data_IF_078653297523
#
_entry.id   IF_078653297523
#
_cell.length_a   1.000
_cell.length_b   1.000
_cell.length_c   1.000
_cell.angle_alpha   90.00
_cell.angle_beta   90.00
_cell.angle_gamma   90.00
#
_symmetry.space_group_name_H-M   'P 1'
#
loop_
_entity.id
_entity.type
_entity.pdbx_description
1 polymer ?
#
# COMPACT_ATOMS: atom_id res chain seq x y z
N UNK A 1 15.34 5.96 -17.36
CA UNK A 1 14.97 5.31 -16.11
C UNK A 1 15.74 4.19 -15.96
N UNK A 2 16.69 4.55 -15.00
CA UNK A 2 17.81 3.37 -14.43
C UNK A 2 17.29 3.08 -13.74
N UNK A 3 16.50 0.93 -14.17
CA UNK A 3 15.82 0.00 -13.14
C UNK A 3 17.04 0.15 -12.21
N UNK A 4 16.73 0.57 -10.69
CA UNK A 4 17.97 0.29 -9.74
C UNK A 4 17.82 -1.97 -9.93
N UNK A 5 18.86 -2.35 -9.36
CA UNK A 5 19.61 -3.30 -9.53
C UNK A 5 18.60 -4.24 -8.30
N UNK A 6 17.96 -5.70 -8.39
CA UNK A 6 17.03 -5.95 -7.54
C UNK A 6 17.91 -6.04 -5.93
N UNK A 7 19.04 -6.19 -5.89
CA UNK A 7 19.32 -6.49 -4.65
C UNK A 7 19.32 -4.68 -3.98
N UNK A 8 19.25 -3.60 -4.10
CA UNK A 8 19.30 -2.35 -4.18
C UNK A 8 17.75 -1.82 -3.59
N UNK A 9 16.72 -2.56 -4.10
CA UNK A 9 15.31 -2.64 -4.18
C UNK A 9 15.30 -3.41 -2.49
N UNK A 10 15.76 -4.59 -2.36
CA UNK A 10 15.65 -5.51 -1.18
C UNK A 10 16.20 -4.21 -0.20
N UNK A 11 17.57 -4.02 -0.09
CA UNK A 11 17.91 -2.84 1.00
C UNK A 11 17.16 -2.09 1.32
N UNK A 12 16.57 -1.21 0.49
CA UNK A 12 15.49 -0.50 0.81
C UNK A 12 14.40 -0.43 1.38
N UNK A 13 13.63 -1.75 1.23
CA UNK A 13 12.41 -2.08 1.75
C UNK A 13 12.92 -2.81 3.43
N UNK A 14 14.04 -3.53 3.18
CA UNK A 14 14.30 -3.54 4.94
C UNK A 14 14.72 -2.47 5.59
N UNK A 15 15.43 -1.42 5.21
CA UNK A 15 15.40 -0.26 5.74
C UNK A 15 14.12 0.36 6.41
N UNK A 16 12.82 0.47 5.80
CA UNK A 16 11.63 0.49 5.96
C UNK A 16 11.20 0.18 6.65
N UNK A 17 11.07 -1.43 6.37
CA UNK A 17 10.84 -3.11 7.71
C UNK A 17 11.53 -2.42 8.73
N UNK A 18 12.13 -2.16 8.93
CA UNK A 18 13.56 -1.91 10.18
C UNK A 18 12.69 -0.32 10.77
N UNK A 19 11.82 0.37 10.35
CA UNK A 19 11.73 1.45 11.15
C UNK A 19 10.54 0.76 12.21
N UNK A 20 10.86 1.03 14.06
CA UNK A 20 9.90 0.83 15.30
C UNK A 20 8.53 1.31 14.97
N UNK A 21 8.20 2.59 14.26
CA UNK A 21 7.56 2.80 14.45
C UNK A 21 5.98 2.04 13.74
N UNK A 22 6.76 1.88 12.67
CA UNK A 22 5.80 1.14 11.56
C UNK A 22 5.73 0.03 11.87
N UNK A 23 6.88 -1.04 12.88
CA UNK A 23 6.78 -2.12 13.10
C UNK A 23 5.40 -1.88 14.02
N UNK A 24 5.19 -0.87 14.96
CA UNK A 24 4.29 -0.81 16.22
C UNK A 24 2.53 -0.94 15.51
N UNK A 25 3.09 -0.06 14.39
CA UNK A 25 1.40 0.32 13.62
C UNK A 25 1.04 -1.02 12.85
N UNK A 26 2.10 -2.00 12.59
CA UNK A 26 1.84 -2.92 11.61
C UNK A 26 1.31 -4.02 12.65
N UNK A 27 1.20 -4.09 13.90
CA UNK A 27 0.86 -5.04 15.45
C UNK A 27 -0.31 -4.87 15.04
N UNK A 28 -1.15 -3.84 14.80
CA UNK A 28 -2.75 -3.60 15.05
C UNK A 28 -3.28 -4.36 13.85
N UNK A 29 -2.56 -4.69 13.15
CA UNK A 29 -2.68 -5.71 11.47
C UNK A 29 -2.93 -7.22 12.18
N UNK A 30 -3.77 -7.91 11.49
CA UNK A 30 -4.31 -9.24 11.94
C UNK A 30 -2.63 -10.39 11.83
N UNK A 31 -2.46 -10.74 12.57
CA UNK A 31 -1.02 -11.92 12.44
C UNK A 31 -1.20 -12.96 11.04
N UNK A 32 -2.03 -13.15 10.84
CA UNK A 32 -2.43 -13.98 9.70
C UNK A 32 -2.46 -13.65 8.49
N UNK A 33 -2.30 -12.65 8.21
CA UNK A 33 -2.03 -12.06 6.58
C UNK A 33 -1.02 -11.01 6.34
N UNK A 34 -0.23 -11.55 5.83
CA UNK A 34 1.05 -10.21 5.01
C UNK A 34 0.58 -9.25 4.02
N UNK A 35 0.33 -8.03 4.62
CA UNK A 35 -0.24 -6.83 3.72
C UNK A 35 1.05 -6.09 3.26
N UNK A 36 2.64 -6.78 2.92
CA UNK A 36 3.69 -6.34 2.50
C UNK A 36 3.77 -4.37 2.77
N UNK A 37 3.65 -3.86 3.75
CA UNK A 37 3.26 -2.83 4.07
C UNK A 37 4.53 -1.63 3.38
N UNK A 38 5.76 -2.47 4.10
CA UNK A 38 7.14 -1.50 3.93
C UNK A 38 7.05 -1.92 2.20
N UNK A 39 7.05 -2.30 1.36
CA UNK A 39 6.95 -2.88 0.03
C UNK A 39 6.05 -2.06 -0.83
N UNK A 40 4.87 -1.72 -0.19
CA UNK A 40 3.94 -0.35 -1.05
C UNK A 40 4.17 0.57 -0.81
N UNK A 41 5.09 1.28 0.82
CA UNK A 41 5.17 2.41 1.12
C UNK A 41 6.47 2.86 0.22
N UNK A 42 7.35 1.28 -0.13
CA UNK A 42 8.66 1.89 -1.38
C UNK A 42 8.05 2.02 -2.22
N UNK A 43 7.10 1.02 -3.18
CA UNK A 43 6.48 1.17 -4.34
C UNK A 43 5.95 3.41 -4.44
N UNK A 44 5.13 3.41 -3.73
CA UNK A 44 4.60 4.60 -3.52
C UNK A 44 5.54 5.89 -3.48
N UNK A 45 6.53 5.78 -2.46
CA UNK A 45 7.70 6.66 -2.48
C UNK A 45 8.40 6.70 -3.78
N UNK A 46 8.97 5.40 -4.49
CA UNK A 46 9.89 5.25 -5.27
C UNK A 46 9.19 6.13 -7.19
N UNK A 47 7.53 6.13 -6.81
CA UNK A 47 7.16 6.55 -7.94
C UNK A 47 6.65 8.05 -7.54
N UNK A 48 6.89 8.14 -6.55
CA UNK A 48 6.44 9.27 -6.36
C UNK A 48 4.53 9.86 -6.37
N UNK A 49 3.85 8.89 -6.28
CA UNK A 49 2.22 8.70 -6.48
C UNK A 49 2.09 9.86 -5.21
N UNK A 50 1.22 10.84 -5.90
CA UNK A 50 0.21 11.73 -4.62
C UNK A 50 -1.08 11.18 -4.30
N UNK A 51 -1.32 10.56 -4.52
CA UNK A 51 -3.18 9.63 -5.08
C UNK A 51 -2.74 8.52 -5.37
N UNK A 52 -3.43 7.57 -4.43
CA UNK A 52 -3.21 5.79 -4.30
C UNK A 52 -4.91 5.06 -3.74
N UNK A 53 -5.23 4.33 -5.26
CA UNK A 53 -6.58 3.78 -4.77
C UNK A 53 -6.19 2.47 -4.19
N UNK A 54 -6.96 2.23 -3.45
CA UNK A 54 -6.73 0.94 -1.93
C UNK A 54 -8.29 -0.22 -2.62
N UNK A 55 -7.53 -1.44 -3.43
CA UNK A 55 -9.02 -2.28 -3.54
C UNK A 55 -8.69 -3.19 -2.79
N UNK A 56 -10.31 -3.71 -1.81
CA UNK A 56 -9.46 -4.68 -0.58
C UNK A 56 -10.74 -6.20 -1.32
N UNK A 57 -10.54 -7.28 -1.41
CA UNK A 57 -11.44 -8.40 -1.03
C UNK A 57 -12.15 -7.80 0.27
N UNK A 58 -13.71 -8.76 0.20
CA UNK A 58 -14.46 -8.12 0.86
C UNK A 58 -14.14 -8.83 2.82
N UNK A 59 -13.52 -10.05 2.72
CA UNK A 59 -12.85 -10.32 3.94
C UNK A 59 -11.91 -9.50 4.45
N UNK A 60 -11.26 -8.37 3.63
CA UNK A 60 -10.02 -7.74 4.35
C UNK A 60 -10.73 -5.79 4.07
N UNK A 61 -11.78 -5.92 3.88
CA UNK A 61 -12.37 -4.48 3.59
C UNK A 61 -11.96 -3.99 5.10
N UNK A 62 -12.80 -4.71 6.09
CA UNK A 62 -12.26 -4.06 7.38
C UNK A 62 -10.73 -3.57 8.14
N UNK A 63 -9.99 -3.75 7.67
CA UNK A 63 -8.79 -3.33 7.44
C UNK A 63 -8.04 -2.49 6.46
N UNK A 64 -9.03 -1.55 5.90
CA UNK A 64 -9.21 -0.88 4.27
C UNK A 64 -7.97 0.43 5.14
N UNK A 65 -8.74 1.31 6.24
CA UNK A 65 -8.93 2.22 6.80
C UNK A 65 -7.87 2.21 7.48
N UNK A 66 -7.44 0.81 8.46
CA UNK A 66 -5.92 1.52 9.44
C UNK A 66 -5.31 1.01 7.93
N UNK A 67 -4.86 0.59 7.03
CA UNK A 67 -3.87 0.50 5.73
C UNK A 67 -3.82 1.49 5.21
N UNK A 68 -4.87 2.04 5.03
CA UNK A 68 -4.96 3.44 4.71
C UNK A 68 -4.23 4.72 5.58
N UNK A 69 -4.45 4.55 6.94
CA UNK A 69 -3.85 5.67 7.60
C UNK A 69 -2.57 5.28 7.98
N UNK A 70 -2.11 4.19 7.66
CA UNK A 70 -0.60 3.83 7.68
C UNK A 70 -0.18 4.41 6.71
N UNK A 71 -0.43 3.98 5.49
CA UNK A 71 0.19 4.42 4.15
C UNK A 71 -0.25 5.94 3.98
N UNK A 72 -0.80 6.48 3.99
CA UNK A 72 -0.67 8.39 4.61
C UNK A 72 0.33 9.17 5.68
N UNK A 73 0.61 7.57 6.51
CA UNK A 73 1.76 8.52 7.54
C UNK A 73 2.79 8.34 7.14
N UNK A 74 3.02 7.42 6.53
CA UNK A 74 4.01 7.18 6.03
C UNK A 74 4.57 7.44 4.60
N UNK A 75 3.85 8.36 4.05
CA UNK A 75 4.34 8.77 2.61
C UNK A 75 3.27 9.99 2.33
N UNK A 76 3.88 10.84 1.50
CA UNK A 76 3.33 11.85 0.88
C UNK A 76 2.10 11.90 0.27
N UNK A 77 0.99 10.62 0.16
CA UNK A 77 0.13 10.04 -0.69
C UNK A 77 -1.38 10.31 -0.10
N UNK A 78 -2.66 10.60 -0.60
CA UNK A 78 -3.67 10.56 0.06
C UNK A 78 -4.04 9.12 -0.54
N UNK A 79 -4.59 8.40 0.31
CA UNK A 79 -5.15 7.02 -0.37
C UNK A 79 -6.83 7.38 -0.21
N UNK A 80 -7.42 6.26 -1.35
CA UNK A 80 -8.96 6.16 -1.45
C UNK A 80 -9.67 4.66 -1.90
N UNK A 81 -10.51 4.47 -0.75
CA UNK A 81 -10.67 2.90 -0.38
C UNK A 81 -12.08 2.82 -1.62
N UNK A 82 -11.75 2.38 -2.23
CA UNK A 82 -12.36 1.37 -3.38
C UNK A 82 -13.58 0.88 -2.23
N UNK A 83 -14.50 1.15 -3.07
CA UNK A 83 -16.29 1.04 -1.92
C UNK A 83 -16.59 -0.68 -2.87
N UNK A 84 -15.96 -0.68 -3.89
CA UNK A 84 -16.57 -2.08 -4.40
C UNK A 84 -15.27 -3.19 -3.66
N UNK A 85 -16.28 -4.38 -3.88
CA UNK A 85 -15.60 -5.87 -3.04
C UNK A 85 -15.31 -6.12 -4.41
N UNK A 86 -13.90 -6.46 -4.28
CA UNK A 86 -13.29 -7.54 -5.41
C UNK A 86 -12.95 -9.06 -4.87
N UNK A 87 -13.58 -9.89 -5.66
CA UNK A 87 -13.98 -11.31 -5.35
C UNK A 87 -12.29 -12.11 -6.13
N UNK A 88 -11.63 -11.32 -6.70
CA UNK A 88 -10.50 -11.63 -7.44
C UNK A 88 -9.45 -10.32 -8.32
N UNK A 89 -8.38 -11.01 -9.14
CA UNK A 89 -8.16 -10.05 -9.73
C UNK A 89 -8.58 -10.20 -11.19
N UNK A 90 -9.49 -10.42 -11.61
CA UNK A 90 -10.70 -9.89 -12.50
C UNK A 90 -11.21 -8.95 -12.41
N UNK A 91 -11.42 -8.13 -11.19
CA UNK A 91 -12.28 -7.16 -10.50
C UNK A 91 -11.30 -5.96 -10.25
N UNK A 92 -9.72 -5.69 -10.93
CA UNK A 92 -9.35 -4.44 -10.82
C UNK A 92 -9.28 -3.44 -11.72
N UNK A 93 -10.09 -2.56 -10.76
CA UNK A 93 -10.94 -1.50 -11.57
C UNK A 93 -9.82 0.01 -11.58
N UNK A 94 -8.69 -0.43 -12.88
CA UNK A 94 -7.96 0.18 -13.03
C UNK A 94 -8.36 1.65 -13.58
N UNK A 95 -9.87 1.73 -14.56
CA UNK A 95 -10.50 2.73 -15.26
C UNK A 95 -10.90 3.76 -13.98
N UNK A 96 -11.31 3.16 -12.84
CA UNK A 96 -11.99 4.21 -11.67
C UNK A 96 -10.88 4.77 -10.92
N UNK A 97 -9.53 4.06 -10.49
CA UNK A 97 -8.63 4.75 -10.30
C UNK A 97 -7.50 5.72 -10.98
N UNK A 98 -7.65 5.31 -12.66
CA UNK A 98 -6.94 6.60 -13.21
C UNK A 98 -7.93 7.96 -13.47
N UNK A 99 -9.39 7.65 -12.94
CA UNK A 99 -10.55 8.90 -12.92
C UNK A 99 -10.33 9.89 -11.50
N UNK A 100 -9.73 9.11 -10.87
CA UNK A 100 -9.81 9.68 -9.34
C UNK A 100 -8.46 10.61 -9.26
N UNK A 101 -7.71 10.55 -10.10
CA UNK A 101 -6.44 11.62 -9.92
C UNK A 101 -6.14 12.39 -10.81
N UNK A 102 -7.10 12.91 -11.65
CA UNK A 102 -7.28 14.15 -12.54
C UNK A 102 -7.01 15.53 -12.13
#
# INVERSE_FOLDING_TARGET
MTVAGPARLAAQIEEIAADKRLQADMEILPSNYTFEIPKTIWKIRSTGSKQVALQFPEGLIMYSCLIADILEKYTDCTTVIMGDVTYGACCVDDYTAKSLGQ
#
